data_IF_423161819792
#
_entry.id   IF_423161819792
#
_cell.length_a   1.000
_cell.length_b   1.000
_cell.length_c   1.000
_cell.angle_alpha   90.00
_cell.angle_beta   90.00
_cell.angle_gamma   90.00
#
_symmetry.space_group_name_H-M   'P 1'
#
loop_
_entity.id
_entity.type
_entity.pdbx_description
1 polymer ?
#
# COMPACT_ATOMS: atom_id res chain seq x y z
N UNK A 1 -57.72 6.01 69.02
CA UNK A 1 -58.68 6.83 68.48
C UNK A 1 -59.42 6.29 67.64
N UNK A 2 -60.14 6.63 66.94
CA UNK A 2 -61.04 6.16 65.48
C UNK A 2 -61.26 7.67 64.91
N UNK A 3 -60.22 8.26 64.18
CA UNK A 3 -60.97 8.69 63.14
C UNK A 3 -61.90 8.89 62.05
N UNK A 4 -63.43 9.10 62.73
CA UNK A 4 -64.76 8.81 61.73
C UNK A 4 -65.16 10.58 61.87
N UNK A 5 -66.00 10.55 60.33
CA UNK A 5 -66.70 11.56 60.03
C UNK A 5 -67.78 11.96 61.12
N UNK A 6 -67.79 12.86 61.13
CA UNK A 6 -69.33 13.09 62.40
C UNK A 6 -69.99 13.86 61.92
N UNK A 7 -71.53 13.66 61.72
CA UNK A 7 -72.51 14.55 61.22
C UNK A 7 -73.75 15.24 62.12
N UNK A 8 -73.91 16.39 62.76
CA UNK A 8 -74.32 16.80 63.71
C UNK A 8 -75.68 17.65 62.17
N UNK A 9 -76.70 17.11 62.55
CA UNK A 9 -78.19 17.36 61.64
C UNK A 9 -78.96 18.36 62.46
N UNK A 10 -79.42 19.46 62.49
CA UNK A 10 -80.73 20.48 63.01
C UNK A 10 -79.89 21.18 63.63
N UNK A 11 -78.51 21.46 64.04
CA UNK A 11 -78.09 22.63 64.68
C UNK A 11 -78.79 23.73 64.23
N UNK A 12 -79.08 24.38 65.38
CA UNK A 12 -79.67 26.49 65.58
C UNK A 12 -78.56 26.95 65.16
N UNK A 13 -78.33 27.74 64.76
CA UNK A 13 -76.99 28.62 64.92
C UNK A 13 -77.41 30.50 64.24
N UNK A 14 -77.65 31.55 65.43
CA UNK A 14 -77.77 32.56 65.05
C UNK A 14 -76.79 33.19 64.18
N UNK A 15 -77.28 33.51 62.63
CA UNK A 15 -76.44 34.92 61.91
C UNK A 15 -77.50 35.55 61.53
N UNK A 16 -77.02 37.13 61.88
CA UNK A 16 -77.42 38.26 61.58
C UNK A 16 -78.85 38.12 62.11
N UNK A 17 -78.76 37.90 63.83
CA UNK A 17 -80.55 38.19 63.85
C UNK A 17 -81.04 37.16 63.94
N UNK A 18 -81.26 36.48 63.08
CA UNK A 18 -81.94 35.25 62.82
C UNK A 18 -81.60 34.01 63.25
N UNK A 19 -82.30 32.53 63.45
CA UNK A 19 -81.78 31.30 63.83
C UNK A 19 -81.70 30.06 62.42
N UNK A 20 -81.03 30.05 61.60
CA UNK A 20 -81.00 29.10 60.92
C UNK A 20 -80.75 27.86 61.46
N UNK A 21 -81.43 26.32 60.88
CA UNK A 21 -81.08 25.50 60.87
C UNK A 21 -79.91 24.76 59.95
N UNK A 22 -79.01 24.57 60.14
CA UNK A 22 -77.74 24.33 59.76
C UNK A 22 -77.03 22.49 60.14
N UNK A 23 -76.85 21.92 58.99
CA UNK A 23 -76.18 20.52 59.20
C UNK A 23 -74.65 20.75 58.88
N UNK A 24 -73.97 20.42 60.36
CA UNK A 24 -72.70 20.22 60.41
C UNK A 24 -71.93 19.37 59.74
N UNK A 25 -71.34 18.62 59.36
CA UNK A 25 -69.71 17.73 59.06
C UNK A 25 -68.73 18.46 59.34
N UNK A 26 -68.00 16.90 60.08
CA UNK A 26 -66.35 17.50 60.61
C UNK A 26 -65.87 16.19 59.53
N UNK A 27 -64.91 16.24 59.03
CA UNK A 27 -64.13 15.53 58.46
C UNK A 27 -62.72 15.87 58.82
N UNK A 28 -62.16 14.72 58.90
CA UNK A 28 -60.38 14.99 59.63
C UNK A 28 -59.49 14.68 57.69
N UNK A 29 -58.80 15.86 57.84
CA UNK A 29 -57.61 16.02 56.90
C UNK A 29 -56.72 14.90 56.95
N UNK A 30 -56.55 13.72 56.33
CA UNK A 30 -55.36 12.82 55.84
C UNK A 30 -54.76 13.32 54.82
N UNK A 31 -53.99 13.75 55.34
CA UNK A 31 -52.54 14.20 54.15
C UNK A 31 -51.58 14.27 54.62
N UNK A 32 -50.50 14.11 53.47
CA UNK A 32 -49.01 13.80 53.68
C UNK A 32 -48.22 14.96 54.41
N UNK A 33 -48.79 16.39 54.05
CA UNK A 33 -47.76 17.09 54.19
C UNK A 33 -48.02 17.67 55.87
N UNK A 34 -46.56 17.79 56.27
CA UNK A 34 -46.96 17.76 57.97
C UNK A 34 -47.22 19.21 58.04
N UNK A 35 -47.79 20.22 57.83
CA UNK A 35 -48.35 21.56 58.10
C UNK A 35 -49.72 21.19 58.18
N UNK A 36 -50.80 19.99 57.49
CA UNK A 36 -51.97 19.82 57.24
C UNK A 36 -52.44 18.28 58.17
N UNK A 37 -51.42 18.29 58.92
CA UNK A 37 -51.65 16.19 59.85
C UNK A 37 -52.35 17.29 61.64
N UNK A 38 -53.51 16.97 61.27
CA UNK A 38 -54.04 16.65 62.55
C UNK A 38 -55.39 17.99 62.02
N UNK A 39 -55.66 18.37 61.18
CA UNK A 39 -57.08 19.58 60.81
C UNK A 39 -57.92 19.11 60.30
N UNK A 40 -58.94 19.29 60.71
CA UNK A 40 -60.66 19.06 60.63
C UNK A 40 -61.22 20.04 59.73
N UNK A 41 -61.46 19.57 58.26
CA UNK A 41 -62.34 20.11 57.40
C UNK A 41 -64.06 20.33 58.29
N UNK A 42 -64.36 21.40 58.52
CA UNK A 42 -65.99 22.17 59.05
C UNK A 42 -66.61 22.54 57.87
N UNK A 43 -67.52 21.73 57.21
CA UNK A 43 -68.77 22.17 56.62
C UNK A 43 -70.12 22.38 57.41
N UNK A 44 -70.49 23.26 56.20
CA UNK A 44 -72.24 24.02 56.80
C UNK A 44 -72.57 24.02 55.80
N UNK A 45 -74.08 23.11 55.59
CA UNK A 45 -74.93 23.07 54.77
C UNK A 45 -76.62 23.35 55.26
N UNK A 46 -76.94 24.40 54.60
CA UNK A 46 -78.23 24.93 54.66
C UNK A 46 -79.57 23.94 54.55
N UNK A 47 -79.88 23.44 55.75
CA UNK A 47 -81.30 22.27 55.63
C UNK A 47 -82.30 23.12 54.46
N UNK A 48 -82.48 23.04 53.39
CA UNK A 48 -83.55 23.36 52.55
C UNK A 48 -85.13 22.64 53.25
N UNK A 49 -86.37 23.68 53.59
CA UNK A 49 -87.31 23.16 54.19
C UNK A 49 -88.43 21.79 53.40
N UNK A 50 -88.19 20.83 53.93
CA UNK A 50 -89.50 19.52 53.72
C UNK A 50 -90.62 20.48 53.53
N UNK A 51 -90.63 20.22 51.25
CA UNK A 51 -91.94 20.65 51.40
C UNK A 51 -93.01 20.25 51.71
N UNK A 52 -94.06 20.48 52.11
CA UNK A 52 -95.55 20.22 52.66
C UNK A 52 -96.17 19.23 51.57
N UNK A 53 -96.32 18.25 51.70
CA UNK A 53 -97.03 17.38 50.63
C UNK A 53 -98.76 17.80 50.81
N UNK A 54 -99.08 18.98 49.76
CA UNK A 54 -100.39 19.04 49.25
C UNK A 54 -101.48 18.42 47.87
N UNK A 55 -102.11 18.02 48.26
CA UNK A 55 -103.32 17.39 47.24
C UNK A 55 -103.35 18.00 45.87
N UNK A 56 -102.58 18.10 45.23
CA UNK A 56 -102.58 18.55 43.54
C UNK A 56 -101.67 17.73 42.44
N UNK A 57 -102.55 16.57 42.22
CA UNK A 57 -101.42 15.18 42.18
C UNK A 57 -101.36 14.71 40.65
N UNK A 58 -102.52 16.13 39.67
CA UNK A 58 -102.85 14.81 38.25
C UNK A 58 -102.31 16.29 36.93
N UNK A 59 -102.47 17.43 37.70
CA UNK A 59 -102.12 18.45 36.61
C UNK A 59 -100.18 18.40 36.25
N UNK A 60 -99.60 18.53 37.80
CA UNK A 60 -97.94 18.68 37.58
C UNK A 60 -97.01 17.62 37.07
N UNK A 61 -97.65 16.43 37.29
CA UNK A 61 -97.59 15.26 36.43
C UNK A 61 -96.57 15.56 35.04
N UNK A 62 -97.58 16.18 34.10
CA UNK A 62 -97.32 16.23 32.95
C UNK A 62 -95.97 17.69 32.82
N UNK A 63 -96.14 18.66 33.78
CA UNK A 63 -94.59 19.41 33.70
C UNK A 63 -93.48 18.44 34.11
N UNK A 64 -93.63 18.29 35.23
CA UNK A 64 -92.45 17.45 35.44
C UNK A 64 -92.17 16.28 34.98
N UNK A 65 -92.90 15.51 34.35
CA UNK A 65 -92.54 14.48 33.12
C UNK A 65 -91.25 15.41 32.08
N UNK A 66 -91.96 16.13 31.53
CA UNK A 66 -91.34 17.46 30.29
C UNK A 66 -89.92 17.44 30.97
N UNK A 67 -89.51 18.22 31.94
CA UNK A 67 -88.41 18.93 32.53
C UNK A 67 -87.63 17.12 32.70
N UNK A 68 -88.01 16.35 33.16
CA UNK A 68 -87.72 15.45 33.42
C UNK A 68 -86.70 14.99 32.06
N UNK A 69 -87.77 14.37 30.84
CA UNK A 69 -87.65 14.05 29.64
C UNK A 69 -86.30 15.05 28.90
N UNK A 70 -86.62 16.59 29.47
CA UNK A 70 -85.70 17.40 28.86
C UNK A 70 -84.21 17.49 29.33
N UNK A 71 -84.20 17.06 31.20
CA UNK A 71 -82.99 16.58 31.59
C UNK A 71 -82.26 15.42 30.79
N UNK A 72 -83.70 14.55 30.83
CA UNK A 72 -82.42 13.20 30.34
C UNK A 72 -81.66 13.38 28.93
N UNK A 73 -82.75 14.00 27.81
CA UNK A 73 -81.94 14.45 26.50
C UNK A 73 -80.75 15.01 26.59
N UNK A 74 -80.61 16.08 27.84
CA UNK A 74 -79.50 16.83 28.15
C UNK A 74 -78.19 16.23 28.59
N UNK A 75 -78.58 15.11 29.50
CA UNK A 75 -77.78 14.17 29.86
C UNK A 75 -77.06 12.88 28.91
N UNK A 76 -78.40 12.60 28.29
CA UNK A 76 -77.87 12.03 26.56
C UNK A 76 -77.09 12.78 25.56
N UNK A 77 -77.12 14.00 25.71
CA UNK A 77 -76.25 14.74 24.84
C UNK A 77 -75.04 14.82 25.29
N UNK A 78 -74.86 15.30 26.50
CA UNK A 78 -73.98 15.74 27.07
C UNK A 78 -72.98 14.25 27.26
N UNK A 79 -73.54 12.86 27.47
CA UNK A 79 -72.57 12.34 27.07
C UNK A 79 -72.35 11.74 26.20
N UNK A 80 -73.31 11.73 25.30
CA UNK A 80 -72.66 11.93 23.57
C UNK A 80 -71.49 12.51 23.39
N UNK A 81 -71.24 13.88 23.84
CA UNK A 81 -70.37 15.20 23.50
C UNK A 81 -69.09 14.44 24.10
N UNK A 82 -69.33 14.11 25.90
CA UNK A 82 -68.13 13.35 26.34
C UNK A 82 -67.53 12.44 25.31
N UNK A 83 -67.97 11.21 25.37
CA UNK A 83 -67.54 10.35 24.50
C UNK A 83 -66.63 10.65 23.60
N UNK A 84 -67.36 11.44 22.37
CA UNK A 84 -66.75 11.93 21.51
C UNK A 84 -65.50 12.78 21.57
N UNK A 85 -65.52 13.79 22.42
CA UNK A 85 -64.08 14.29 23.28
C UNK A 85 -63.02 12.98 23.63
N UNK A 86 -64.25 12.39 24.59
CA UNK A 86 -62.88 10.68 24.80
C UNK A 86 -61.90 10.18 23.57
N UNK A 87 -63.09 9.90 22.50
CA UNK A 87 -62.53 9.39 20.98
C UNK A 87 -62.00 10.22 20.08
N UNK A 88 -61.22 11.61 20.58
CA UNK A 88 -61.27 12.45 19.46
C UNK A 88 -59.70 12.68 20.57
N UNK A 89 -59.49 12.66 21.79
CA UNK A 89 -58.74 12.50 22.79
C UNK A 89 -57.30 11.32 22.19
N UNK A 90 -58.67 10.21 22.27
CA UNK A 90 -57.83 8.88 21.66
C UNK A 90 -57.28 8.99 20.82
N UNK A 91 -57.58 9.03 19.46
CA UNK A 91 -57.32 9.20 18.23
C UNK A 91 -56.24 10.24 18.11
N UNK A 92 -56.02 11.79 18.96
CA UNK A 92 -55.08 12.46 19.48
C UNK A 92 -54.00 11.94 20.01
N UNK A 93 -53.98 10.84 20.61
CA UNK A 93 -52.63 10.83 21.72
C UNK A 93 -52.50 9.19 20.65
N UNK A 94 -53.33 8.55 19.83
CA UNK A 94 -52.61 7.70 19.09
C UNK A 94 -51.19 8.41 17.96
N UNK A 95 -52.06 9.68 17.23
CA UNK A 95 -51.42 10.13 16.21
C UNK A 95 -50.20 10.96 17.07
N UNK A 96 -49.97 11.61 18.17
CA UNK A 96 -49.15 11.86 18.53
C UNK A 96 -47.99 10.69 19.23
N UNK A 97 -48.48 9.29 19.20
CA UNK A 97 -46.99 8.11 19.51
C UNK A 97 -46.99 7.72 18.23
N UNK A 98 -47.61 7.92 17.37
CA UNK A 98 -47.00 7.76 15.67
C UNK A 98 -45.99 8.25 15.63
N UNK A 99 -46.32 9.70 15.62
CA UNK A 99 -45.47 10.72 15.36
C UNK A 99 -44.27 10.58 16.14
N UNK A 100 -44.46 10.35 17.34
CA UNK A 100 -42.93 10.13 18.22
C UNK A 100 -42.31 8.93 17.81
N UNK A 101 -43.25 7.76 17.15
CA UNK A 101 -42.28 6.27 16.23
C UNK A 101 -41.90 6.84 15.21
N UNK A 102 -42.04 7.79 14.68
CA UNK A 102 -41.60 8.11 13.36
C UNK A 102 -40.37 8.36 13.64
N UNK A 103 -40.30 10.10 14.51
CA UNK A 103 -39.33 10.76 15.10
C UNK A 103 -38.07 9.86 15.24
N UNK A 104 -38.58 8.69 16.68
CA UNK A 104 -37.57 7.32 16.81
C UNK A 104 -37.07 6.41 15.89
N UNK A 105 -38.02 6.80 14.31
CA UNK A 105 -37.56 5.82 13.86
C UNK A 105 -36.33 6.51 12.44
N UNK A 106 -36.73 7.87 12.33
CA UNK A 106 -36.32 8.77 11.67
C UNK A 106 -34.48 9.49 12.31
N UNK A 107 -34.48 9.34 13.58
CA UNK A 107 -33.04 9.34 14.40
C UNK A 107 -32.71 8.60 14.54
N UNK A 108 -32.68 6.72 14.68
CA UNK A 108 -32.29 6.04 14.25
C UNK A 108 -31.59 5.75 13.01
N UNK A 109 -32.34 6.28 11.56
CA UNK A 109 -31.96 6.34 10.21
C UNK A 109 -30.84 6.46 10.37
N UNK A 110 -30.93 8.01 10.60
CA UNK A 110 -29.93 9.19 10.62
C UNK A 110 -28.72 8.64 11.41
N UNK A 111 -28.79 7.94 12.79
CA UNK A 111 -27.77 7.09 13.77
C UNK A 111 -26.93 6.51 12.64
N UNK A 112 -27.65 5.67 12.00
CA UNK A 112 -27.22 4.44 10.74
C UNK A 112 -26.57 4.59 9.34
N UNK A 113 -27.13 6.11 9.44
CA UNK A 113 -26.55 6.58 8.40
C UNK A 113 -25.02 7.23 8.51
N UNK A 114 -24.79 7.83 9.70
CA UNK A 114 -23.38 8.44 10.33
C UNK A 114 -22.80 7.35 10.89
N UNK A 115 -23.05 5.86 11.42
CA UNK A 115 -22.27 5.10 11.75
C UNK A 115 -21.92 4.50 9.67
N UNK A 116 -22.73 4.34 8.93
CA UNK A 116 -21.97 4.19 8.19
C UNK A 116 -21.15 4.99 7.14
N UNK A 117 -21.69 6.23 7.31
CA UNK A 117 -20.48 7.44 6.93
C UNK A 117 -19.06 7.24 7.72
N UNK A 118 -18.75 6.82 8.96
CA UNK A 118 -18.07 6.60 9.65
C UNK A 118 -17.09 5.60 9.20
N UNK A 119 -17.93 4.27 8.90
CA UNK A 119 -17.23 3.00 8.26
C UNK A 119 -17.07 3.05 7.15
N UNK A 120 -17.34 3.89 6.04
CA UNK A 120 -16.94 4.23 4.54
C UNK A 120 -15.35 5.34 5.04
N UNK A 121 -15.33 6.02 5.85
CA UNK A 121 -14.37 6.96 6.01
C UNK A 121 -13.59 5.94 6.67
N UNK A 122 -13.46 5.19 7.54
CA UNK A 122 -12.20 4.55 8.00
C UNK A 122 -11.54 3.71 7.06
N UNK A 123 -12.50 3.06 6.26
CA UNK A 123 -12.31 1.85 5.01
C UNK A 123 -11.08 2.76 4.42
N UNK A 124 -12.11 4.27 4.14
CA UNK A 124 -11.11 5.14 2.62
C UNK A 124 -9.41 5.21 3.88
N UNK A 125 -9.80 5.26 4.86
CA UNK A 125 -8.44 6.03 5.63
C UNK A 125 -7.26 4.20 5.24
N UNK A 126 -8.06 3.25 5.76
CA UNK A 126 -7.31 1.88 5.65
C UNK A 126 -6.38 1.93 4.29
N UNK A 127 -7.62 2.15 3.39
CA UNK A 127 -7.18 1.73 1.67
C UNK A 127 -5.74 2.86 1.52
N UNK A 128 -5.89 4.24 2.22
CA UNK A 128 -4.64 4.90 1.77
C UNK A 128 -3.44 4.54 3.11
N UNK A 129 -3.59 4.20 4.19
CA UNK A 129 -2.24 3.22 4.74
C UNK A 129 -1.88 2.14 3.96
N UNK A 130 -2.77 1.59 3.45
CA UNK A 130 -2.70 0.23 2.02
C UNK A 130 -1.60 0.91 0.94
N UNK A 131 -2.22 1.70 0.30
CA UNK A 131 -1.33 2.58 -0.72
C UNK A 131 -0.30 3.01 -0.02
N UNK A 132 -0.25 4.09 1.05
CA UNK A 132 1.03 4.27 0.98
C UNK A 132 2.35 3.60 1.82
N UNK A 133 2.08 2.01 2.30
CA UNK A 133 2.86 1.26 2.10
C UNK A 133 3.45 0.17 1.20
N UNK A 134 2.22 0.22 0.11
CA UNK A 134 3.09 -0.40 -1.52
C UNK A 134 3.38 0.56 -2.26
N UNK A 135 3.71 2.40 -1.70
CA UNK A 135 4.29 3.26 -2.42
C UNK A 135 5.55 3.37 -2.24
N UNK A 136 5.78 2.93 -0.47
CA UNK A 136 7.27 2.62 0.26
C UNK A 136 7.98 1.62 -0.38
N UNK A 137 7.47 0.37 -0.26
CA UNK A 137 8.16 -0.85 -1.23
C UNK A 137 8.02 -0.51 -2.56
N UNK A 138 7.39 -0.09 -3.10
CA UNK A 138 7.56 0.52 -4.51
C UNK A 138 9.12 1.36 -4.48
N UNK A 139 8.98 2.09 -4.18
CA UNK A 139 10.32 3.16 -3.82
C UNK A 139 11.67 2.03 -3.62
N UNK A 140 11.86 1.57 -2.22
CA UNK A 140 12.51 0.57 -2.04
C UNK A 140 13.10 -0.24 -3.25
N UNK A 141 11.93 -0.73 -3.85
CA UNK A 141 12.59 -1.82 -4.41
C UNK A 141 13.21 -1.04 -6.01
N UNK A 142 12.71 0.27 -6.23
CA UNK A 142 12.83 1.15 -7.42
C UNK A 142 14.78 1.37 -6.78
N UNK A 143 14.88 2.23 -6.05
CA UNK A 143 16.21 2.02 -5.36
C UNK A 143 17.50 0.97 -4.94
N UNK A 144 16.49 0.13 -4.94
CA UNK A 144 17.47 -1.09 -4.84
C UNK A 144 17.80 -1.26 -6.13
N UNK A 145 16.92 -1.38 -7.65
CA UNK A 145 17.18 -1.32 -8.60
C UNK A 145 18.22 -0.71 -9.36
N UNK A 146 18.18 0.91 -8.57
CA UNK A 146 19.22 1.51 -9.31
C UNK A 146 20.46 1.37 -8.59
N UNK A 147 20.65 0.70 -7.49
CA UNK A 147 21.89 0.60 -6.45
C UNK A 147 22.66 -0.84 -7.53
N UNK A 148 21.82 -1.98 -7.68
CA UNK A 148 22.02 -2.42 -8.62
C UNK A 148 22.48 -2.72 -10.27
N UNK A 149 21.57 -1.22 -10.47
CA UNK A 149 22.40 -1.08 -11.86
C UNK A 149 23.39 -0.02 -11.68
N UNK A 150 24.19 0.81 -10.70
CA UNK A 150 24.95 1.10 -10.62
C UNK A 150 26.24 0.48 -10.02
N UNK A 151 26.22 -0.83 -9.60
CA UNK A 151 27.21 -1.50 -9.33
C UNK A 151 27.76 -2.66 -10.17
N UNK A 152 26.37 -2.66 -11.28
CA UNK A 152 26.78 -3.51 -12.55
C UNK A 152 27.65 -2.41 -13.24
N UNK A 153 27.33 -1.25 -13.18
CA UNK A 153 28.34 -0.29 -13.91
C UNK A 153 29.69 -0.39 -13.54
N UNK A 154 29.97 0.09 -12.23
CA UNK A 154 31.27 -0.38 -11.72
C UNK A 154 31.85 -1.10 -12.10
N UNK A 155 31.64 -2.12 -12.07
CA UNK A 155 32.03 -3.87 -12.36
C UNK A 155 32.48 -3.97 -13.76
N UNK A 156 31.16 -3.53 -14.80
CA UNK A 156 31.67 -3.96 -15.94
C UNK A 156 32.61 -2.90 -16.62
N UNK A 157 32.89 -1.62 -15.81
CA UNK A 157 34.00 -0.45 -16.06
C UNK A 157 35.42 -0.79 -15.75
N UNK A 158 35.35 -1.49 -14.28
CA UNK A 158 36.40 -1.94 -13.33
C UNK A 158 37.31 -3.50 -14.34
N UNK A 159 36.30 -3.98 -15.19
CA UNK A 159 36.91 -5.14 -16.03
C UNK A 159 38.11 -4.50 -17.51
N UNK A 160 38.33 -3.25 -17.19
CA UNK A 160 39.15 -2.60 -18.17
C UNK A 160 39.18 -2.87 -19.59
N UNK A 161 37.96 -3.53 -19.88
CA UNK A 161 37.51 -4.27 -21.41
C UNK A 161 36.92 -3.81 -22.07
N UNK A 162 36.98 -2.96 -22.96
CA UNK A 162 36.14 -2.64 -24.33
C UNK A 162 34.66 -3.46 -24.29
N UNK A 163 33.59 -3.47 -24.16
CA UNK A 163 33.19 -4.56 -24.25
C UNK A 163 31.43 -3.67 -24.51
N UNK A 164 30.66 -4.11 -25.64
CA UNK A 164 29.42 -3.67 -26.69
C UNK A 164 28.60 -4.80 -26.47
N UNK A 165 27.50 -4.59 -25.71
CA UNK A 165 26.09 -5.45 -25.62
C UNK A 165 25.33 -4.84 -26.35
N UNK A 166 24.62 -5.91 -27.95
CA UNK A 166 23.70 -5.16 -28.40
C UNK A 166 23.17 -6.26 -28.28
N UNK A 167 21.26 -5.83 -28.96
CA UNK A 167 20.16 -6.84 -28.79
C UNK A 167 20.14 -7.58 -30.33
N UNK A 168 18.72 -8.55 -30.29
CA UNK A 168 18.81 -9.12 -31.37
C UNK A 168 18.78 -8.47 -32.70
N UNK A 169 18.45 -7.47 -32.72
CA UNK A 169 17.93 -6.20 -33.72
C UNK A 169 19.53 -5.55 -33.98
N UNK A 170 20.34 -6.24 -33.60
CA UNK A 170 21.73 -5.28 -33.40
C UNK A 170 22.06 -3.77 -33.03
N UNK A 171 20.85 -3.86 -32.13
CA UNK A 171 21.00 -2.27 -31.47
C UNK A 171 21.99 -2.14 -30.29
N UNK A 172 22.37 -0.61 -30.17
CA UNK A 172 23.24 -0.81 -28.41
C UNK A 172 22.53 -0.62 -27.84
N UNK A 173 22.58 -1.52 -26.39
CA UNK A 173 21.84 -2.50 -25.15
C UNK A 173 22.49 -0.94 -24.06
N UNK A 174 23.76 -1.55 -24.26
CA UNK A 174 25.00 -0.84 -23.27
C UNK A 174 26.27 -0.97 -23.86
N UNK A 175 27.45 -0.39 -23.33
CA UNK A 175 28.88 -0.50 -23.28
C UNK A 175 29.59 0.05 -22.44
N UNK A 176 30.57 -0.85 -22.27
CA UNK A 176 31.47 0.13 -21.13
C UNK A 176 32.54 1.36 -21.55
N UNK A 177 32.78 2.03 -20.14
CA UNK A 177 33.50 3.22 -20.37
C UNK A 177 34.64 3.30 -21.47
N UNK A 178 35.95 1.92 -21.74
CA UNK A 178 36.87 1.87 -22.60
C UNK A 178 36.26 1.82 -23.61
N UNK A 179 34.91 1.39 -24.00
CA UNK A 179 34.43 1.00 -25.65
C UNK A 179 34.30 2.39 -25.90
N UNK A 180 34.22 3.62 -25.55
CA UNK A 180 34.38 5.01 -26.36
C UNK A 180 35.47 5.15 -27.06
N UNK A 181 36.47 4.69 -26.05
CA UNK A 181 37.95 5.06 -26.97
C UNK A 181 37.95 3.86 -28.61
N UNK A 182 37.72 2.99 -28.37
CA UNK A 182 38.00 1.83 -29.47
C UNK A 182 37.31 2.28 -30.34
N UNK A 183 35.72 2.44 -30.41
CA UNK A 183 34.46 2.75 -31.65
C UNK A 183 33.68 4.00 -31.72
N UNK A 184 34.43 4.60 -31.15
CA UNK A 184 34.20 6.02 -30.44
C UNK A 184 32.38 6.11 -30.60
N UNK A 185 32.25 5.92 -29.77
CA UNK A 185 30.45 5.45 -29.16
C UNK A 185 30.12 6.68 -28.05
N UNK A 186 29.02 7.08 -28.26
CA UNK A 186 28.74 8.27 -26.94
C UNK A 186 27.44 7.48 -26.30
N UNK A 187 27.14 8.07 -25.06
CA UNK A 187 25.69 7.73 -24.12
C UNK A 187 24.67 7.84 -24.82
N UNK A 188 24.58 8.93 -25.98
CA UNK A 188 23.22 8.67 -26.78
C UNK A 188 23.30 7.91 -27.11
N UNK A 189 23.94 7.15 -27.75
CA UNK A 189 24.14 6.02 -29.32
C UNK A 189 23.28 4.77 -28.36
N UNK A 190 22.59 4.77 -26.71
CA UNK A 190 21.86 3.88 -26.53
C UNK A 190 20.56 3.68 -27.52
N UNK A 191 20.08 2.14 -27.68
CA UNK A 191 19.41 2.09 -28.29
C UNK A 191 19.27 2.29 -30.41
N UNK A 192 20.63 3.00 -30.49
CA UNK A 192 20.88 3.31 -32.27
C UNK A 192 21.29 1.94 -32.67
N UNK A 193 20.81 1.51 -33.66
CA UNK A 193 20.93 0.36 -34.64
C UNK A 193 22.50 1.07 -34.61
N UNK A 194 23.87 -0.48 -34.74
CA UNK A 194 25.24 -0.50 -34.67
C UNK A 194 25.64 -0.02 -36.17
N UNK A 195 24.31 -0.19 -37.61
CA UNK A 195 25.16 -0.01 -38.35
C UNK A 195 25.40 2.26 -38.49
N UNK A 196 24.03 2.91 -38.08
CA UNK A 196 24.42 4.14 -37.37
C UNK A 196 25.02 4.76 -36.91
N UNK A 197 26.27 3.76 -36.59
CA UNK A 197 27.61 4.67 -35.70
C UNK A 197 28.68 4.47 -37.08
N UNK A 198 29.30 5.72 -37.44
CA UNK A 198 30.82 5.63 -38.49
C UNK A 198 31.95 4.85 -37.67
N UNK A 199 31.60 3.29 -37.33
CA UNK A 199 32.75 2.63 -37.15
C UNK A 199 33.78 2.70 -38.27
N UNK A 200 35.04 2.82 -38.12
CA UNK A 200 36.16 3.17 -38.86
C UNK A 200 36.90 2.02 -38.17
N UNK A 201 36.62 0.39 -38.06
CA UNK A 201 37.88 -0.32 -37.58
C UNK A 201 38.61 -1.15 -38.89
N UNK A 202 39.59 -0.70 -39.27
CA UNK A 202 40.38 -1.43 -40.67
C UNK A 202 39.96 -3.37 -40.30
N UNK A 203 40.50 -3.63 -41.55
CA UNK A 203 39.90 -4.90 -41.68
C UNK A 203 38.68 -6.02 -41.02
N UNK A 204 38.08 -5.14 -41.31
CA UNK A 204 36.33 -6.13 -40.89
C UNK A 204 35.43 -5.20 -41.46
N UNK A 205 34.35 -5.86 -41.67
CA UNK A 205 32.83 -4.93 -41.71
C UNK A 205 32.08 -5.76 -40.75
N UNK A 206 32.20 -5.58 -39.80
CA UNK A 206 31.80 -5.66 -38.27
C UNK A 206 30.45 -6.01 -38.26
N UNK A 207 29.12 -5.35 -39.02
CA UNK A 207 27.88 -5.59 -39.05
C UNK A 207 27.76 -6.99 -39.93
N UNK A 208 28.34 -7.27 -40.80
CA UNK A 208 28.42 -8.70 -41.35
C UNK A 208 28.70 -9.71 -40.27
N UNK A 209 29.87 -9.56 -39.62
CA UNK A 209 30.29 -10.85 -38.60
C UNK A 209 29.45 -10.54 -37.28
N UNK A 210 28.84 -9.23 -36.99
CA UNK A 210 27.58 -9.31 -35.93
C UNK A 210 26.31 -10.27 -36.62
N UNK A 211 25.73 -9.93 -37.59
CA UNK A 211 25.05 -10.51 -38.24
C UNK A 211 24.99 -11.96 -38.08
N UNK A 212 26.28 -12.48 -38.39
CA UNK A 212 27.07 -13.98 -38.68
C UNK A 212 26.54 -14.85 -37.50
N UNK A 213 27.42 -13.93 -36.19
CA UNK A 213 26.99 -14.44 -35.11
C UNK A 213 25.71 -14.52 -34.37
N UNK A 214 24.94 -13.73 -35.22
CA UNK A 214 23.46 -13.29 -34.50
C UNK A 214 22.56 -14.76 -35.57
N UNK A 215 23.15 -15.13 -36.30
CA UNK A 215 22.48 -15.98 -37.14
C UNK A 215 22.97 -17.88 -36.82
N UNK A 216 24.33 -17.63 -36.68
CA UNK A 216 25.07 -19.34 -36.67
C UNK A 216 25.22 -19.67 -34.79
N UNK A 217 25.29 -18.84 -33.90
CA UNK A 217 24.70 -18.55 -32.73
C UNK A 217 26.16 -19.16 -32.58
N UNK A 218 27.58 -19.27 -33.44
CA UNK A 218 28.70 -19.46 -32.75
C UNK A 218 29.83 -18.49 -32.47
N UNK A 219 30.31 -18.25 -31.43
CA UNK A 219 31.11 -17.45 -31.18
C UNK A 219 32.09 -17.06 -32.45
N UNK A 220 32.77 -15.59 -32.57
CA UNK A 220 33.66 -15.10 -33.87
C UNK A 220 35.09 -14.58 -33.39
N UNK A 221 35.79 -14.72 -33.69
CA UNK A 221 36.85 -14.34 -33.22
C UNK A 221 38.13 -13.39 -34.64
N UNK A 222 38.20 -12.38 -34.30
CA UNK A 222 39.04 -11.55 -35.32
C UNK A 222 40.02 -10.54 -34.77
N UNK A 223 41.50 -10.37 -35.71
CA UNK A 223 42.19 -9.39 -35.46
C UNK A 223 41.51 -8.41 -36.28
N UNK A 224 41.14 -6.76 -35.39
CA UNK A 224 40.79 -5.74 -35.53
C UNK A 224 41.87 -4.68 -35.40
N UNK A 225 42.09 -3.60 -36.23
CA UNK A 225 43.31 -2.64 -36.07
C UNK A 225 41.75 -1.04 -35.55
N UNK A 226 41.55 -0.54 -34.71
CA UNK A 226 41.78 0.35 -34.61
C UNK A 226 41.93 1.80 -35.61
N UNK A 227 41.29 2.96 -34.62
CA UNK A 227 41.32 4.42 -35.66
C UNK A 227 43.17 4.65 -35.45
N UNK A 228 43.24 4.41 -34.13
CA UNK A 228 44.49 4.98 -33.51
C UNK A 228 45.81 3.64 -33.68
N UNK A 229 45.72 3.01 -34.89
CA UNK A 229 46.60 2.13 -35.37
C UNK A 229 47.06 0.64 -34.34
N UNK A 230 46.09 0.64 -33.23
CA UNK A 230 46.26 -0.25 -32.22
C UNK A 230 45.93 -1.47 -32.77
N UNK A 231 46.32 -2.71 -32.74
CA UNK A 231 45.54 -4.36 -32.59
C UNK A 231 44.74 -4.66 -31.71
N UNK A 232 44.05 -4.65 -32.28
CA UNK A 232 42.77 -5.65 -31.00
C UNK A 232 42.29 -6.86 -31.66
N UNK A 233 41.91 -7.71 -30.70
CA UNK A 233 41.47 -9.44 -30.88
C UNK A 233 39.97 -9.24 -30.31
N UNK A 234 39.32 -8.79 -31.82
CA UNK A 234 37.78 -8.65 -31.34
C UNK A 234 37.02 -9.85 -31.29
N UNK A 235 36.12 -10.13 -30.59
CA UNK A 235 35.72 -11.74 -29.92
C UNK A 235 33.72 -11.38 -29.86
N UNK A 236 33.48 -11.93 -30.75
CA UNK A 236 31.83 -11.46 -30.51
C UNK A 236 31.01 -12.65 -30.15
N UNK A 237 30.18 -12.66 -29.14
CA UNK A 237 29.98 -13.68 -28.61
C UNK A 237 28.45 -13.70 -28.08
N UNK A 238 27.30 -15.09 -28.76
CA UNK A 238 26.07 -14.85 -28.60
C UNK A 238 25.86 -14.87 -27.16
N UNK A 239 24.56 -13.98 -26.52
CA UNK A 239 23.88 -14.28 -25.50
C UNK A 239 22.62 -14.59 -25.10
N UNK A 240 22.23 -15.51 -24.04
CA UNK A 240 20.60 -15.60 -24.25
C UNK A 240 20.05 -14.95 -22.99
N UNK A 241 19.03 -14.37 -22.60
CA UNK A 241 18.12 -14.39 -22.23
C UNK A 241 17.49 -15.74 -21.13
N UNK A 242 17.31 -15.72 -19.41
CA UNK A 242 16.55 -16.92 -18.64
C UNK A 242 15.39 -17.27 -19.53
N UNK A 243 15.03 -16.77 -20.41
CA UNK A 243 13.40 -17.19 -21.10
C UNK A 243 13.16 -18.37 -22.28
N UNK A 244 14.49 -18.38 -22.76
CA UNK A 244 15.01 -19.20 -23.62
C UNK A 244 14.73 -18.58 -25.35
N UNK A 245 14.95 -17.40 -25.32
CA UNK A 245 14.82 -16.40 -26.40
C UNK A 245 16.11 -15.91 -26.52
N UNK A 246 16.86 -15.70 -27.96
CA UNK A 246 18.04 -15.03 -28.40
C UNK A 246 17.67 -13.74 -27.92
N UNK A 247 18.92 -13.34 -27.11
CA UNK A 247 18.47 -11.56 -26.41
C UNK A 247 19.46 -10.88 -27.35
N UNK A 248 21.03 -11.31 -27.59
CA UNK A 248 21.53 -10.34 -28.23
C UNK A 248 22.87 -11.24 -28.35
N UNK A 249 23.66 -10.45 -28.78
CA UNK A 249 25.39 -10.56 -28.84
C UNK A 249 26.26 -9.21 -28.12
N UNK A 250 27.31 -9.84 -27.65
CA UNK A 250 28.14 -9.11 -27.11
C UNK A 250 29.47 -9.00 -27.83
N UNK A 251 30.20 -7.91 -27.69
CA UNK A 251 31.66 -7.09 -28.30
C UNK A 251 32.35 -7.41 -27.60
N UNK A 252 33.68 -8.21 -27.35
CA UNK A 252 34.64 -7.79 -26.70
C UNK A 252 35.83 -7.28 -27.47
N UNK A 253 36.62 -6.51 -27.24
CA UNK A 253 37.88 -5.94 -27.67
C UNK A 253 39.35 -6.18 -26.73
N UNK A 254 40.35 -6.76 -26.99
CA UNK A 254 41.68 -7.10 -26.11
C UNK A 254 42.47 -6.47 -27.06
N UNK A 255 43.17 -5.50 -26.33
CA UNK A 255 44.54 -5.00 -27.18
C UNK A 255 45.68 -6.05 -26.57
N UNK A 256 46.74 -6.04 -27.67
CA UNK A 256 47.48 -6.67 -27.65
C UNK A 256 48.78 -5.96 -27.79
N UNK A 257 48.72 -4.66 -27.66
CA UNK A 257 50.17 -4.11 -28.10
C UNK A 257 51.33 -4.17 -26.39
N UNK A 258 50.35 -4.54 -25.52
CA UNK A 258 51.43 -5.15 -24.38
C UNK A 258 52.31 -6.35 -24.67
N UNK A 259 51.57 -6.84 -25.12
CA UNK A 259 52.44 -8.54 -25.73
C UNK A 259 53.65 -8.56 -26.15
N UNK A 260 53.37 -7.38 -27.46
CA UNK A 260 54.54 -7.74 -28.32
C UNK A 260 55.72 -6.71 -28.01
N UNK A 261 55.45 -5.70 -27.10
CA UNK A 261 56.79 -4.92 -26.47
C UNK A 261 57.63 -5.85 -25.54
N UNK A 262 56.74 -6.32 -24.82
CA UNK A 262 57.73 -7.54 -23.38
C UNK A 262 58.56 -8.49 -24.35
N UNK A 263 57.32 -9.16 -25.49
CA UNK A 263 58.40 -10.28 -26.01
C UNK A 263 59.28 -9.58 -26.94
N UNK A 264 59.20 -8.42 -27.16
CA UNK A 264 60.21 -7.89 -27.85
C UNK A 264 61.69 -7.48 -27.32
N UNK A 265 61.71 -7.05 -26.27
CA UNK A 265 62.05 -6.45 -25.76
C UNK A 265 63.00 -7.85 -24.38
N UNK A 266 62.07 -8.70 -24.27
CA UNK A 266 62.99 -9.89 -24.15
C UNK A 266 63.53 -11.07 -24.85
N UNK A 267 63.27 -10.87 -26.46
CA UNK A 267 63.89 -11.70 -27.42
C UNK A 267 64.80 -10.72 -28.21
N UNK A 268 64.71 -9.58 -28.31
CA UNK A 268 66.18 -8.25 -28.51
C UNK A 268 66.85 -8.04 -27.69
N UNK A 269 67.09 -8.37 -26.22
CA UNK A 269 68.04 -8.78 -25.09
C UNK A 269 68.84 -9.96 -25.16
N UNK A 270 68.03 -11.48 -25.36
CA UNK A 270 68.69 -12.79 -25.40
C UNK A 270 69.09 -13.04 -26.86
N UNK A 271 68.88 -12.27 -28.38
CA UNK A 271 68.99 -12.96 -29.42
C UNK A 271 70.28 -11.99 -31.01
N UNK A 272 70.07 -11.14 -30.37
CA UNK A 272 70.07 -9.92 -31.32
C UNK A 272 70.38 -10.15 -33.17
N UNK A 273 69.00 -10.57 -33.35
CA UNK A 273 69.05 -10.86 -34.54
C UNK A 273 67.37 -10.58 -34.47
N UNK A 274 67.17 -9.84 -36.18
CA UNK A 274 65.75 -9.26 -36.48
C UNK A 274 65.77 -10.47 -38.03
N UNK A 275 64.61 -11.31 -37.58
CA UNK A 275 63.53 -11.13 -38.99
C UNK A 275 62.32 -12.08 -37.98
N UNK A 276 60.71 -11.24 -38.08
CA UNK A 276 59.81 -11.57 -37.17
C UNK A 276 59.05 -12.21 -37.82
N UNK A 277 59.45 -12.38 -39.50
CA UNK A 277 57.89 -13.01 -40.16
C UNK A 277 58.49 -15.11 -40.01
N UNK A 278 58.19 -15.53 -39.55
CA UNK A 278 58.75 -16.94 -39.24
C UNK A 278 58.09 -17.75 -40.18
N UNK A 279 56.81 -17.67 -40.83
CA UNK A 279 56.53 -18.30 -41.83
C UNK A 279 56.06 -17.94 -43.06
N UNK A 280 56.93 -16.67 -43.44
CA UNK A 280 57.36 -16.06 -44.84
C UNK A 280 56.00 -15.63 -45.49
N UNK A 281 55.12 -14.71 -44.70
CA UNK A 281 53.65 -14.67 -45.37
C UNK A 281 54.09 -12.63 -45.39
N UNK A 282 54.85 -12.16 -44.86
CA UNK A 282 55.07 -10.60 -44.81
C UNK A 282 54.41 -9.69 -43.69
N UNK A 283 53.84 -10.67 -42.78
CA UNK A 283 53.33 -10.23 -41.77
C UNK A 283 53.98 -10.93 -40.58
N UNK A 284 53.57 -10.48 -39.13
CA UNK A 284 54.12 -10.74 -37.78
C UNK A 284 52.87 -11.00 -37.30
N UNK A 285 52.40 -11.64 -37.22
CA UNK A 285 51.17 -12.75 -36.90
C UNK A 285 50.99 -13.67 -35.70
N UNK A 286 49.84 -14.28 -35.50
CA UNK A 286 49.46 -15.65 -34.07
C UNK A 286 50.25 -16.66 -34.72
N UNK A 287 50.03 -16.98 -36.01
CA UNK A 287 50.50 -18.10 -36.38
C UNK A 287 52.22 -17.99 -36.34
N UNK A 288 52.81 -17.00 -36.20
CA UNK A 288 54.62 -16.77 -36.06
C UNK A 288 54.80 -17.11 -34.71
N UNK A 289 54.01 -16.34 -34.16
CA UNK A 289 54.66 -16.88 -32.39
C UNK A 289 53.70 -18.15 -31.71
N UNK A 290 52.98 -18.48 -32.71
CA UNK A 290 52.90 -20.65 -32.15
C UNK A 290 54.09 -21.08 -32.63
N UNK A 291 54.48 -20.63 -33.94
CA UNK A 291 56.00 -21.55 -34.51
C UNK A 291 56.86 -20.96 -33.64
N UNK A 292 56.89 -19.98 -33.40
CA UNK A 292 57.60 -19.79 -32.27
C UNK A 292 58.08 -20.42 -30.89
N UNK A 293 56.93 -20.30 -30.39
CA UNK A 293 56.29 -20.78 -29.02
C UNK A 293 56.57 -22.70 -28.98
N UNK A 294 56.00 -22.93 -29.96
CA UNK A 294 56.63 -24.43 -30.41
C UNK A 294 57.83 -25.06 -30.23
N UNK A 295 58.62 -24.15 -30.90
CA UNK A 295 59.82 -24.74 -31.01
C UNK A 295 60.65 -24.35 -30.03
N UNK A 296 60.24 -23.19 -29.02
CA UNK A 296 61.04 -23.31 -27.88
C UNK A 296 60.59 -24.04 -27.14
N UNK A 297 59.59 -24.61 -27.08
CA UNK A 297 59.17 -25.76 -25.97
C UNK A 297 59.62 -27.09 -26.13
N UNK A 298 59.84 -27.49 -27.75
CA UNK A 298 60.92 -28.73 -28.16
C UNK A 298 61.97 -28.74 -27.87
N UNK A 299 62.53 -27.25 -27.62
CA UNK A 299 63.88 -26.78 -27.18
C UNK A 299 64.47 -26.90 -25.84
N UNK A 300 63.67 -26.37 -24.58
CA UNK A 300 63.56 -26.82 -23.41
C UNK A 300 63.40 -28.01 -23.06
N UNK A 301 62.66 -29.01 -23.95
CA UNK A 301 62.30 -30.50 -23.70
C UNK A 301 63.41 -31.10 -23.85
N UNK A 302 64.71 -30.77 -24.76
CA UNK A 302 65.61 -31.76 -25.44
C UNK A 302 66.69 -31.03 -24.62
N UNK A 303 67.09 -30.07 -23.87
CA UNK A 303 68.31 -29.18 -22.86
C UNK A 303 67.74 -29.57 -21.65
N UNK A 304 66.90 -29.38 -20.67
CA UNK A 304 67.00 -30.36 -19.56
C UNK A 304 67.65 -31.67 -18.82
N UNK A 305 68.69 -31.90 -18.79
CA UNK A 305 69.44 -33.31 -17.97
C UNK A 305 68.26 -33.85 -17.39
N UNK A 306 68.03 -35.02 -17.55
CA UNK A 306 67.43 -35.84 -15.95
C UNK A 306 68.36 -35.94 -15.38
N UNK A 307 68.64 -35.21 -14.37
CA UNK A 307 69.14 -35.31 -13.19
C UNK A 307 68.64 -36.15 -12.09
N UNK A 308 69.84 -37.10 -12.22
CA UNK A 308 69.36 -38.24 -10.85
C UNK A 308 69.73 -37.88 -9.52
N UNK A 309 68.91 -38.17 -8.71
CA UNK A 309 68.88 -37.89 -6.95
C UNK A 309 70.23 -38.16 -6.33
N UNK A 310 71.34 -38.36 -6.93
CA UNK A 310 72.63 -38.55 -6.55
C UNK A 310 73.37 -37.10 -6.55
N UNK A 311 73.22 -36.37 -7.32
CA UNK A 311 73.92 -34.84 -7.63
C UNK A 311 73.30 -34.19 -6.82
N UNK A 312 72.00 -34.25 -6.08
CA UNK A 312 72.16 -33.01 -5.32
C UNK A 312 72.17 -32.88 -3.76
N UNK A 313 72.89 -33.76 -3.45
CA UNK A 313 72.85 -34.10 -1.87
C UNK A 313 74.51 -33.24 -1.41
N UNK A 314 75.33 -32.86 -2.53
CA UNK A 314 76.86 -32.32 -1.78
C UNK A 314 76.30 -30.41 -1.96
N UNK A 315 75.35 -30.23 -2.87
CA UNK A 315 74.66 -28.89 -2.65
C UNK A 315 74.19 -28.23 -1.72
N UNK A 316 73.24 -28.92 -1.44
CA UNK A 316 72.50 -28.99 0.42
C UNK A 316 73.00 -28.93 1.02
N UNK A 317 74.68 -29.86 1.29
CA UNK A 317 75.78 -29.66 2.33
C UNK A 317 76.03 -28.08 2.21
N UNK A 318 76.50 -27.58 1.23
CA UNK A 318 77.50 -26.60 1.01
C UNK A 318 76.51 -25.49 1.68
N UNK A 319 75.11 -25.05 1.01
CA UNK A 319 74.64 -24.64 1.47
C UNK A 319 74.07 -24.09 2.98
N UNK A 320 73.79 -25.48 3.58
CA UNK A 320 73.77 -25.37 5.40
C UNK A 320 74.93 -25.10 5.55
N UNK A 321 76.48 -24.87 5.29
CA UNK A 321 77.52 -24.57 5.85
C UNK A 321 77.49 -23.22 6.24
N UNK A 322 76.85 -22.93 4.75
CA UNK A 322 77.14 -20.74 4.62
C UNK A 322 76.08 -20.24 5.65
N UNK A 323 74.90 -20.66 5.82
CA UNK A 323 73.91 -20.04 6.57
C UNK A 323 73.90 -20.56 8.62
N UNK A 324 74.99 -21.52 8.70
CA UNK A 324 75.49 -20.92 10.36
C UNK A 324 76.50 -20.55 10.70
N UNK A 325 77.06 -18.99 10.25
CA UNK A 325 77.90 -18.16 10.48
C UNK A 325 77.48 -16.70 10.21
N UNK A 326 76.00 -16.81 10.54
CA UNK A 326 75.16 -15.38 10.84
C UNK A 326 74.72 -15.06 12.39
#
# INVERSE_FOLDING_TARGET
SQRKRITYEGLRVKTNGEFAEVNVVLEPLLHEHPLLQGLVLVSFYEQQPAATKDKRSRVRGKQTLRYVEELERDLASSRDNLQTMVEELETSNEELRSVNEEYQSTNEELQSANEELETSREEMQSLNEELATVNEELQEKVEGLMTLHEDMKVFLDSLDMPTIFLDKDLRIRRFTSQAKRVINIMDQDVGRPLHHLAMELKHTKLLDDCALVNETRKPLQKEVQSQDDRWHLMRILPYKKKDNGMDGIVINFIDFSDLTEIDNDSYNFASGYLVTDVNGDMFVDFSDLTLVDNNSYNFIGANTPRMSKRTVKPVVKEIKALQLDK
#
